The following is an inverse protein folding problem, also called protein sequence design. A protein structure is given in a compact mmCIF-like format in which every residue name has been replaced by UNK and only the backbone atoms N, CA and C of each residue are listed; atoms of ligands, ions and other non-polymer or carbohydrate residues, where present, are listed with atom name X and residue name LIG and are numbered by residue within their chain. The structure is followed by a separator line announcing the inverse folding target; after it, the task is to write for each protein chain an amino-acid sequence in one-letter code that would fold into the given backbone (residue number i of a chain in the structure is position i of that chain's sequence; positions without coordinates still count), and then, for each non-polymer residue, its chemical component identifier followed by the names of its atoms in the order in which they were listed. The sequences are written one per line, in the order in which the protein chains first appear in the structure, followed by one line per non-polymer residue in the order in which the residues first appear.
data_IF_916604726562
#
_entry.id   IF_916604726562
#
_cell.length_a   1.000
_cell.length_b   1.000
_cell.length_c   1.000
_cell.angle_alpha   90.00
_cell.angle_beta   90.00
_cell.angle_gamma   90.00
#
_symmetry.space_group_name_H-M   'P 1'
#
loop_
_entity.id
_entity.type
_entity.pdbx_description
1 polymer ?
#
# COMPACT_ATOMS: atom_id res chain seq x y z
N UNK A 1 -9.50 -23.24 3.84
CA UNK A 1 -9.67 -22.93 5.49
C UNK A 1 -8.08 -22.31 5.92
N UNK A 2 -8.31 -21.23 6.77
CA UNK A 2 -7.14 -20.77 6.84
C UNK A 2 -7.06 -20.71 8.97
N UNK A 3 -6.45 -20.69 10.16
CA UNK A 3 -6.75 -20.33 10.84
C UNK A 3 -6.05 -19.13 11.12
N UNK A 4 -6.97 -18.22 11.68
CA UNK A 4 -6.75 -17.65 12.35
C UNK A 4 -6.08 -17.43 13.57
N UNK A 5 -5.04 -16.12 14.14
CA UNK A 5 -4.12 -15.97 15.07
C UNK A 5 -3.85 -14.77 15.30
N UNK A 6 -3.59 -14.07 16.56
CA UNK A 6 -4.19 -13.04 17.36
C UNK A 6 -2.76 -11.79 17.31
N UNK A 7 -1.79 -12.41 16.93
CA UNK A 7 -0.05 -11.74 16.54
C UNK A 7 0.33 -11.70 18.09
N UNK A 8 -0.15 -12.57 18.76
CA UNK A 8 0.87 -12.46 20.23
C UNK A 8 2.52 -13.67 19.46
N UNK A 9 3.55 -12.76 20.43
CA UNK A 9 5.38 -13.45 19.94
C UNK A 9 5.13 -15.21 20.45
N UNK A 10 4.14 -15.34 21.51
CA UNK A 10 4.04 -16.63 22.39
C UNK A 10 3.85 -17.69 21.19
N UNK A 11 2.66 -17.58 20.29
CA UNK A 11 2.25 -18.67 19.34
C UNK A 11 3.25 -18.52 18.77
N UNK A 12 4.24 -18.25 18.02
CA UNK A 12 4.92 -18.23 16.76
C UNK A 12 5.56 -19.39 16.39
N UNK A 13 6.02 -20.11 17.35
CA UNK A 13 7.08 -21.33 17.42
C UNK A 13 6.43 -22.73 18.28
N UNK A 14 4.91 -23.05 18.17
CA UNK A 14 5.38 -23.74 19.08
C UNK A 14 4.32 -25.12 17.90
N UNK A 15 5.79 -25.69 17.32
CA UNK A 15 5.67 -26.71 16.63
C UNK A 15 4.65 -28.36 16.86
N UNK A 16 4.79 -28.52 18.39
CA UNK A 16 3.82 -29.01 18.47
C UNK A 16 2.48 -28.98 18.65
N UNK A 17 1.94 -27.60 19.07
CA UNK A 17 1.12 -26.87 18.95
C UNK A 17 0.57 -27.55 17.32
N UNK A 18 1.23 -26.60 16.21
CA UNK A 18 1.20 -27.10 15.09
C UNK A 18 0.72 -28.32 14.41
N UNK A 19 1.41 -29.08 15.14
CA UNK A 19 1.42 -30.53 14.46
C UNK A 19 -0.19 -31.03 14.97
N UNK A 20 -0.58 -30.96 16.30
CA UNK A 20 -1.62 -31.71 16.47
C UNK A 20 -2.70 -30.53 16.07
N UNK A 21 -2.79 -29.27 15.88
CA UNK A 21 -3.75 -28.93 15.01
C UNK A 21 -4.00 -29.86 13.34
N UNK A 22 -2.55 -30.10 12.64
CA UNK A 22 -2.51 -30.98 11.21
C UNK A 22 -3.02 -31.90 11.57
N UNK A 23 -3.07 -32.75 13.08
CA UNK A 23 -3.40 -33.71 12.80
C UNK A 23 -4.59 -34.02 13.38
N UNK A 24 -5.71 -33.03 13.91
CA UNK A 24 -7.17 -32.73 14.01
C UNK A 24 -7.79 -33.80 12.54
N UNK A 25 -8.54 -34.68 12.89
CA UNK A 25 -9.41 -35.37 11.97
C UNK A 25 -10.91 -34.63 12.15
N UNK A 26 -11.33 -33.81 12.82
CA UNK A 26 -12.82 -33.10 13.34
C UNK A 26 -12.43 -31.96 13.00
N UNK A 27 -13.42 -30.80 12.94
CA UNK A 27 -14.11 -29.53 13.12
C UNK A 27 -14.68 -29.22 13.51
N UNK A 28 -15.67 -28.58 14.35
CA UNK A 28 -17.01 -28.47 14.66
C UNK A 28 -17.52 -26.98 13.89
N UNK A 29 -18.63 -26.62 13.12
CA UNK A 29 -19.10 -25.78 12.55
C UNK A 29 -19.50 -24.83 13.41
N UNK A 30 -18.67 -23.66 13.78
CA UNK A 30 -19.86 -22.43 14.75
C UNK A 30 -20.28 -21.69 13.64
N UNK A 31 -20.35 -21.45 12.23
CA UNK A 31 -21.89 -20.81 11.96
C UNK A 31 -21.02 -20.83 10.42
N UNK A 32 -22.40 -21.00 9.44
CA UNK A 32 -22.17 -21.14 8.27
C UNK A 32 -22.90 -19.87 7.58
N UNK A 33 -23.05 -18.90 7.37
CA UNK A 33 -23.52 -17.37 6.95
C UNK A 33 -23.43 -16.75 5.45
N UNK A 34 -24.63 -17.06 5.36
CA UNK A 34 -24.10 -16.23 3.64
C UNK A 34 -24.54 -14.74 3.75
N UNK A 35 -23.98 -13.98 3.18
CA UNK A 35 -24.22 -12.68 3.36
C UNK A 35 -23.47 -11.47 2.18
N UNK A 36 -24.11 -10.70 1.94
CA UNK A 36 -23.65 -9.68 0.71
C UNK A 36 -22.46 -9.17 1.06
N UNK A 37 -21.00 -8.82 0.44
CA UNK A 37 -20.06 -8.11 0.50
C UNK A 37 -19.54 -7.12 -0.39
N UNK A 38 -19.64 -5.71 0.11
CA UNK A 38 -19.21 -4.77 -1.28
C UNK A 38 -17.76 -4.43 -1.30
N UNK A 39 -17.17 -4.03 -2.02
CA UNK A 39 -15.93 -3.80 -2.37
C UNK A 39 -15.62 -2.14 -3.55
N UNK A 40 -15.21 -1.62 -2.40
CA UNK A 40 -14.88 0.07 -3.19
C UNK A 40 -14.05 -0.28 -3.87
N UNK A 41 -14.33 0.55 -5.08
CA UNK A 41 -12.65 0.94 -5.90
C UNK A 41 -11.49 1.49 -5.18
N UNK A 42 -10.45 1.52 -5.49
CA UNK A 42 -9.35 1.92 -4.76
C UNK A 42 -9.55 3.49 -5.21
N UNK A 43 -8.48 4.65 -4.12
CA UNK A 43 -8.96 5.65 -4.77
C UNK A 43 -7.71 5.70 -5.86
N UNK A 44 -8.04 7.60 -6.58
CA UNK A 44 -7.10 8.22 -7.73
C UNK A 44 -6.06 8.04 -6.95
N UNK A 45 -4.97 8.45 -8.25
CA UNK A 45 -3.12 8.20 -7.64
C UNK A 45 -2.89 9.32 -7.07
N UNK A 46 -2.74 9.23 -5.62
CA UNK A 46 -1.53 10.63 -5.08
C UNK A 46 -0.37 10.42 -5.69
N UNK A 47 0.76 10.88 -5.79
CA UNK A 47 2.00 10.46 -5.82
C UNK A 47 2.53 9.28 -5.70
N UNK A 48 2.49 8.86 -4.48
CA UNK A 48 2.97 7.75 -4.02
C UNK A 48 2.64 6.02 -4.83
N UNK A 49 0.87 6.57 -4.85
CA UNK A 49 0.52 5.62 -5.34
C UNK A 49 0.58 5.76 -6.56
N UNK A 50 0.85 6.16 -7.56
CA UNK A 50 1.53 6.60 -9.12
C UNK A 50 2.80 6.06 -8.69
N UNK A 51 3.53 6.18 -8.20
CA UNK A 51 4.35 5.29 -7.99
C UNK A 51 4.87 4.22 -7.92
N UNK A 52 4.52 3.41 -7.29
CA UNK A 52 3.85 2.44 -6.74
C UNK A 52 3.06 1.30 -7.90
N UNK A 53 2.11 2.06 -8.57
CA UNK A 53 1.41 1.54 -9.94
C UNK A 53 2.23 1.51 -10.45
N UNK A 54 2.77 2.29 -11.31
CA UNK A 54 3.97 2.44 -12.06
C UNK A 54 4.94 1.54 -12.39
N UNK A 55 5.93 1.26 -11.07
CA UNK A 55 6.95 -0.10 -11.16
C UNK A 55 6.29 -1.26 -10.77
N UNK A 56 4.63 -1.56 -10.61
CA UNK A 56 3.99 -3.12 -10.64
C UNK A 56 3.43 -3.09 -11.64
N UNK A 57 3.01 -2.15 -12.25
CA UNK A 57 2.49 -2.35 -13.93
C UNK A 57 3.81 -2.49 -15.38
N UNK A 58 4.34 -1.69 -15.33
CA UNK A 58 5.38 -0.76 -15.95
C UNK A 58 6.96 -1.51 -15.58
N UNK A 59 7.27 -1.72 -14.53
CA UNK A 59 8.80 -2.01 -14.04
C UNK A 59 9.57 -0.40 -13.97
N UNK A 60 8.46 0.66 -14.25
CA UNK A 60 9.68 1.91 -14.01
C UNK A 60 10.11 2.10 -12.94
N UNK A 61 11.25 2.88 -12.66
CA UNK A 61 11.93 3.56 -11.74
C UNK A 61 10.90 4.62 -11.03
N UNK A 62 10.91 4.77 -9.59
CA UNK A 62 10.65 6.22 -8.98
C UNK A 62 10.69 7.54 -9.83
N UNK A 63 12.08 7.51 -10.33
CA UNK A 63 12.84 9.03 -10.91
C UNK A 63 11.81 8.67 -12.19
N UNK A 64 11.96 7.53 -13.27
CA UNK A 64 11.08 7.71 -14.44
C UNK A 64 9.64 8.14 -14.23
N UNK A 65 9.28 7.80 -13.80
CA UNK A 65 7.85 8.17 -13.28
C UNK A 65 7.66 9.20 -13.10
N UNK A 66 8.53 9.87 -12.55
CA UNK A 66 8.48 11.51 -12.12
C UNK A 66 8.55 12.02 -12.99
N UNK A 67 9.70 11.84 -14.27
CA UNK A 67 10.07 12.87 -15.38
C UNK A 67 8.68 12.75 -16.09
N UNK A 68 8.09 10.95 -16.66
CA UNK A 68 7.22 10.98 -17.59
C UNK A 68 6.16 11.76 -17.38
N UNK A 69 5.77 11.79 -15.62
CA UNK A 69 4.78 12.39 -15.03
C UNK A 69 4.91 14.11 -15.06
N UNK A 70 6.14 14.33 -14.74
CA UNK A 70 6.33 16.10 -15.46
C UNK A 70 6.15 16.34 -16.90
N UNK A 71 6.59 15.48 -18.05
CA UNK A 71 6.02 15.53 -19.20
C UNK A 71 4.50 16.03 -19.53
N UNK A 72 3.91 14.85 -19.03
CA UNK A 72 2.39 14.67 -19.19
C UNK A 72 1.95 16.32 -18.61
N UNK A 73 1.99 16.61 -17.26
CA UNK A 73 2.17 18.05 -16.86
C UNK A 73 1.98 18.80 -17.99
N UNK A 74 3.29 18.90 -18.00
CA UNK A 74 3.49 20.21 -18.69
C UNK A 74 2.99 20.09 -20.27
N UNK A 75 2.67 19.59 -21.08
CA UNK A 75 2.06 19.24 -22.01
C UNK A 75 0.02 19.20 -21.74
N UNK A 76 -0.14 19.76 -20.27
CA UNK A 76 -1.86 19.99 -19.89
C UNK A 76 -2.23 18.70 -19.93
N UNK A 77 -1.83 17.10 -20.02
CA UNK A 77 -1.97 16.51 -19.69
C UNK A 77 -2.96 15.55 -18.73
N UNK A 78 -2.23 15.67 -17.41
CA UNK A 78 -2.56 15.88 -16.08
C UNK A 78 -2.72 16.65 -15.05
N UNK A 79 -2.94 16.81 -13.91
CA UNK A 79 -3.14 17.69 -12.95
C UNK A 79 -1.84 17.43 -12.70
N UNK A 80 -1.55 18.42 -11.56
CA UNK A 80 0.18 18.31 -11.35
C UNK A 80 0.30 16.90 -10.20
N UNK A 81 1.27 16.52 -10.53
CA UNK A 81 1.41 15.30 -10.00
C UNK A 81 2.50 15.18 -8.99
N UNK A 82 2.34 16.16 -8.12
CA UNK A 82 3.25 16.01 -6.61
C UNK A 82 2.19 16.13 -5.64
N UNK A 83 1.18 15.56 -5.66
CA UNK A 83 0.32 15.64 -4.48
C UNK A 83 -0.02 14.55 -3.68
N UNK A 84 -0.44 14.78 -2.49
CA UNK A 84 -0.67 13.42 -1.00
C UNK A 84 -2.08 13.36 -1.25
N UNK A 85 -3.10 13.98 -1.53
CA UNK A 85 -4.58 14.11 -2.04
C UNK A 85 -4.75 13.26 -2.86
N UNK A 86 -5.79 11.82 -2.23
CA UNK A 86 -6.10 10.80 -3.31
C UNK A 86 -8.31 11.21 -3.31
N UNK A 87 -8.30 12.76 -3.89
CA UNK A 87 -9.57 12.87 -4.39
C UNK A 87 -9.52 13.41 -5.63
N UNK A 88 -10.30 13.38 -6.72
CA UNK A 88 -10.75 14.52 -7.47
C UNK A 88 -11.22 15.32 -6.82
N UNK A 89 -10.69 16.32 -8.31
CA UNK A 89 -11.91 17.55 -8.44
C UNK A 89 -13.29 17.44 -8.26
N UNK A 90 -14.08 18.49 -7.86
CA UNK A 90 -15.51 18.46 -7.97
C UNK A 90 -15.95 18.49 -9.34
N UNK A 91 -15.06 19.62 -10.26
CA UNK A 91 -15.67 19.73 -11.41
C UNK A 91 -15.20 18.99 -12.02
N UNK A 92 -14.47 17.99 -12.14
CA UNK A 92 -14.63 16.75 -13.27
C UNK A 92 -15.20 15.68 -12.90
N UNK A 93 -16.00 15.82 -11.86
CA UNK A 93 -17.02 14.59 -11.60
C UNK A 93 -18.22 14.50 -12.67
N UNK A 94 -18.72 15.34 -13.50
CA UNK A 94 -19.46 15.28 -14.67
C UNK A 94 -19.08 14.61 -15.68
N UNK A 95 -17.94 14.73 -15.98
CA UNK A 95 -17.23 14.28 -17.16
C UNK A 95 -16.47 13.07 -16.44
N UNK A 96 -16.12 12.23 -15.29
CA UNK A 96 -15.99 11.33 -14.87
C UNK A 96 -17.24 10.26 -15.10
N UNK A 97 -18.54 11.05 -14.73
CA UNK A 97 -19.85 10.30 -14.73
C UNK A 97 -20.25 10.00 -16.05
N UNK A 98 -19.89 10.79 -17.08
CA UNK A 98 -20.27 10.49 -18.69
C UNK A 98 -19.43 9.09 -19.21
N UNK A 99 -17.60 9.49 -18.90
CA UNK A 99 -17.05 8.62 -19.14
C UNK A 99 -16.79 7.06 -18.39
N UNK A 100 -17.55 6.91 -17.61
CA UNK A 100 -18.30 5.93 -16.79
C UNK A 100 -18.98 5.13 -17.74
N UNK A 101 -20.26 6.28 -17.98
CA UNK A 101 -21.08 5.65 -18.96
C UNK A 101 -21.31 5.10 -20.20
N UNK A 102 -20.03 5.93 -20.57
CA UNK A 102 -19.69 5.53 -22.31
C UNK A 102 -18.89 3.83 -22.24
N UNK A 103 -18.14 3.61 -20.87
CA UNK A 103 -17.43 1.91 -20.92
C UNK A 103 -18.61 1.45 -19.99
N UNK A 104 -19.51 1.53 -20.69
CA UNK A 104 -20.77 0.79 -19.97
C UNK A 104 -20.76 0.63 -18.29
N UNK A 105 -20.07 1.58 -17.19
CA UNK A 105 -20.45 1.11 -16.18
C UNK A 105 -21.13 2.32 -15.56
N UNK A 106 -21.64 2.26 -14.08
CA UNK A 106 -22.69 3.11 -13.54
C UNK A 106 -21.83 3.62 -12.55
N UNK A 107 -21.91 5.34 -12.33
CA UNK A 107 -20.96 5.95 -11.36
C UNK A 107 -21.74 6.04 -10.01
N UNK A 108 -21.32 5.68 -9.57
CA UNK A 108 -21.64 6.10 -7.78
C UNK A 108 -22.66 7.44 -7.68
N UNK A 109 -23.65 7.09 -7.35
CA UNK A 109 -24.97 8.11 -7.04
C UNK A 109 -24.23 9.61 -6.60
N UNK A 110 -23.27 9.15 -5.28
CA UNK A 110 -22.72 10.39 -4.59
C UNK A 110 -21.38 10.02 -4.96
N UNK A 111 -20.24 11.54 -4.74
CA UNK A 111 -19.18 11.24 -5.08
C UNK A 111 -18.28 10.72 -4.23
N UNK A 112 -17.58 9.46 -4.58
CA UNK A 112 -16.45 9.25 -3.44
C UNK A 112 -15.44 10.40 -2.84
N UNK A 113 -15.19 10.20 -1.69
CA UNK A 113 -13.98 10.97 -1.11
C UNK A 113 -13.36 9.65 -0.41
N UNK A 114 -11.90 10.21 -0.15
CA UNK A 114 -11.28 9.44 0.26
C UNK A 114 -10.15 9.95 0.99
N UNK A 115 -9.90 8.88 2.71
CA UNK A 115 -9.03 9.77 3.51
C UNK A 115 -8.06 10.66 3.41
N UNK A 116 -7.46 11.93 3.74
CA UNK A 116 -6.30 12.86 3.59
C UNK A 116 -5.51 11.92 4.62
N UNK A 117 -4.04 12.02 4.24
CA UNK A 117 -3.19 11.50 4.94
C UNK A 117 -2.79 12.73 5.80
N UNK A 118 -2.16 12.40 7.31
CA UNK A 118 -2.01 13.01 8.15
C UNK A 118 -0.77 14.16 7.65
N UNK A 119 -0.89 15.61 7.72
CA UNK A 119 -0.05 16.94 6.95
C UNK A 119 -0.31 16.93 5.85
N UNK A 120 -1.59 16.20 5.17
CA UNK A 120 -1.06 16.41 3.84
C UNK A 120 -1.41 17.97 3.45
N UNK A 121 -0.66 18.40 2.16
CA UNK A 121 -0.66 19.91 1.25
C UNK A 121 -2.12 19.55 0.55
N UNK A 122 -3.00 19.35 1.36
CA UNK A 122 -4.29 19.68 0.36
C UNK A 122 -4.56 20.68 -0.81
N UNK A 123 -3.31 20.97 -1.16
CA UNK A 123 -3.54 22.48 -2.33
C UNK A 123 -3.70 22.09 -3.57
N UNK A 124 -3.57 20.78 -4.37
CA UNK A 124 -3.99 20.25 -5.27
C UNK A 124 -5.00 18.52 -5.42
N UNK A 125 -5.43 18.27 -6.31
CA UNK A 125 -6.33 17.35 -6.78
C UNK A 125 -5.67 15.93 -6.36
N UNK A 126 -6.06 14.75 -6.92
CA UNK A 126 -5.55 13.85 -6.85
C UNK A 126 -4.70 13.78 -8.33
N UNK A 127 -4.03 13.16 -9.31
CA UNK A 127 -3.30 13.03 -10.24
C UNK A 127 -4.27 12.03 -11.07
N UNK A 128 -5.36 12.77 -12.00
CA UNK A 128 -6.50 13.00 -13.11
C UNK A 128 -5.52 13.26 -14.35
N UNK A 129 -6.23 12.77 -15.43
CA UNK A 129 -6.59 13.51 -16.35
C UNK A 129 -7.23 15.20 -16.16
N UNK A 130 -6.24 16.27 -17.07
CA UNK A 130 -6.88 17.18 -17.04
C UNK A 130 -8.78 17.71 -17.99
N UNK A 131 -8.30 16.41 -18.82
CA UNK A 131 -9.34 16.00 -19.85
C UNK A 131 -9.76 14.62 -19.93
N UNK A 132 -10.40 14.57 -19.96
CA UNK A 132 -11.30 13.03 -20.21
C UNK A 132 -11.31 11.93 -21.06
N UNK A 133 -11.63 13.30 -22.22
CA UNK A 133 -12.52 12.90 -23.77
C UNK A 133 -10.79 12.47 -24.38
N UNK A 134 -9.59 13.42 -23.68
CA UNK A 134 -8.66 13.03 -25.05
C UNK A 134 -7.93 11.76 -25.35
N UNK A 135 -7.64 11.67 -26.75
CA UNK A 135 -7.09 10.63 -27.04
C UNK A 135 -5.20 10.66 -27.05
N UNK A 136 -4.86 9.98 -26.79
CA UNK A 136 -3.35 9.25 -26.25
C UNK A 136 -2.63 9.98 -27.39
N UNK A 137 -2.92 10.40 -28.51
CA UNK A 137 -1.97 10.47 -29.49
C UNK A 137 -1.13 10.85 -30.30
N UNK A 138 0.25 10.85 -30.16
CA UNK A 138 1.65 11.85 -30.04
C UNK A 138 2.52 12.03 -28.56
N UNK A 139 1.38 11.06 -27.66
CA UNK A 139 2.54 10.29 -26.68
C UNK A 139 3.08 9.21 -26.97
N UNK A 140 4.37 9.35 -26.68
CA UNK A 140 5.53 8.18 -26.76
C UNK A 140 4.59 7.04 -25.92
N UNK A 141 5.18 5.40 -26.02
CA UNK A 141 4.15 4.47 -25.79
C UNK A 141 4.63 4.82 -23.87
N UNK A 142 5.69 5.03 -23.23
CA UNK A 142 5.59 5.27 -22.03
C UNK A 142 4.86 6.15 -21.29
N UNK A 143 4.60 7.44 -21.80
CA UNK A 143 4.19 8.38 -21.44
C UNK A 143 2.85 7.56 -21.42
N UNK A 144 2.14 7.16 -22.68
CA UNK A 144 1.39 6.46 -22.71
C UNK A 144 0.16 6.00 -21.99
N UNK A 145 1.47 4.67 -21.94
CA UNK A 145 1.02 3.75 -20.82
C UNK A 145 0.89 4.27 -19.06
N UNK A 146 1.40 5.36 -18.71
CA UNK A 146 1.24 6.22 -17.89
C UNK A 146 -0.21 7.19 -17.72
N UNK A 147 -0.31 7.72 -18.86
CA UNK A 147 -1.71 8.77 -18.98
C UNK A 147 -2.94 7.33 -18.87
N UNK A 148 -2.53 5.92 -19.69
CA UNK A 148 -4.24 5.20 -19.07
C UNK A 148 -3.90 4.72 -17.91
N UNK A 149 -3.39 4.44 -16.90
CA UNK A 149 -2.81 4.16 -15.69
C UNK A 149 -3.67 4.94 -14.97
N UNK A 150 -3.25 6.23 -14.97
CA UNK A 150 -3.88 7.70 -14.03
C UNK A 150 -5.30 7.77 -14.94
N UNK A 151 -5.73 7.85 -15.67
CA UNK A 151 -7.18 7.75 -16.32
C UNK A 151 -8.32 6.67 -15.73
N UNK A 152 -7.65 5.45 -16.42
CA UNK A 152 -8.27 3.96 -15.10
C UNK A 152 -8.68 4.46 -14.17
N UNK A 153 -7.59 4.50 -13.19
CA UNK A 153 -7.38 4.95 -11.93
C UNK A 153 -8.54 6.31 -11.19
N UNK A 154 -8.67 7.10 -12.10
CA UNK A 154 -9.81 8.61 -11.77
C UNK A 154 -10.67 7.67 -12.09
N UNK A 155 -10.87 7.35 -13.22
CA UNK A 155 -12.27 7.13 -13.75
C UNK A 155 -12.84 5.99 -12.89
N UNK A 156 -12.64 4.87 -12.26
CA UNK A 156 -12.94 3.34 -11.71
C UNK A 156 -13.03 3.85 -10.63
N UNK A 157 -12.30 5.20 -9.65
CA UNK A 157 -12.51 5.47 -8.24
C UNK A 157 -13.80 5.77 -7.98
N UNK A 158 -14.80 6.11 -8.97
CA UNK A 158 -15.99 7.06 -8.73
C UNK A 158 -16.94 6.03 -9.70
N UNK A 159 -16.76 4.94 -10.16
CA UNK A 159 -17.61 3.94 -10.20
C UNK A 159 -18.17 2.90 -9.27
N UNK A 160 -19.20 2.25 -9.51
CA UNK A 160 -19.89 1.39 -8.50
C UNK A 160 -19.20 0.59 -7.60
N UNK A 161 -19.35 0.24 -6.69
CA UNK A 161 -18.79 -1.39 -5.64
C UNK A 161 -18.69 -2.37 -6.64
N UNK A 162 -17.68 -3.01 -6.26
CA UNK A 162 -17.88 -4.60 -6.93
C UNK A 162 -19.25 -5.15 -5.68
N UNK A 163 -20.25 -5.78 -5.85
CA UNK A 163 -20.64 -7.16 -4.77
C UNK A 163 -20.83 -8.51 -5.09
N UNK A 164 -20.67 -8.79 -3.92
CA UNK A 164 -20.21 -10.48 -3.76
C UNK A 164 -21.42 -10.93 -2.82
N UNK A 165 -22.16 -12.20 -3.29
CA UNK A 165 -22.64 -13.46 -2.43
C UNK A 165 -21.41 -14.00 -2.07
N UNK A 166 -21.11 -13.66 -0.36
CA UNK A 166 -20.30 -14.35 -0.12
C UNK A 166 -20.83 -15.52 1.25
N UNK A 167 -20.43 -16.38 1.07
CA UNK A 167 -20.58 -17.57 2.04
C UNK A 167 -18.96 -17.96 3.58
N UNK A 168 -19.31 -17.36 4.39
CA UNK A 168 -18.52 -17.26 5.50
C UNK A 168 -18.78 -18.36 6.34
N UNK A 169 -17.76 -19.74 6.73
CA UNK A 169 -17.90 -20.24 7.34
C UNK A 169 -16.90 -20.15 8.20
N UNK A 170 -17.20 -20.52 9.74
CA UNK A 170 -16.22 -20.46 11.01
C UNK A 170 -16.57 -22.09 11.48
N UNK A 171 -15.18 -22.76 11.62
CA UNK A 171 -14.87 -23.80 12.00
C UNK A 171 -14.03 -23.54 13.64
N UNK A 172 -14.30 -24.30 14.19
CA UNK A 172 -12.92 -24.70 14.94
C UNK A 172 -12.34 -25.93 15.65
N UNK A 173 -11.40 -25.99 15.90
CA UNK A 173 -10.76 -27.50 16.13
C UNK A 173 -10.22 -27.61 17.79
N UNK A 174 -10.49 -28.23 18.19
CA UNK A 174 -10.29 -28.69 19.50
C UNK A 174 -8.83 -29.42 20.06
N UNK A 175 -8.07 -29.03 20.11
CA UNK A 175 -6.37 -29.44 20.58
C UNK A 175 -6.41 -29.69 22.09
N UNK A 176 -6.77 -30.60 22.79
CA UNK A 176 -6.76 -31.01 24.44
C UNK A 176 -6.94 -29.64 24.79
N UNK A 177 -8.35 -28.59 24.65
CA UNK A 177 -8.64 -27.82 25.36
C UNK A 177 -8.63 -26.34 25.03
N UNK A 178 -7.51 -26.49 24.18
CA UNK A 178 -7.15 -25.39 23.07
C UNK A 178 -7.83 -25.46 22.20
N UNK A 179 -8.97 -24.12 21.64
CA UNK A 179 -10.12 -23.84 20.36
C UNK A 179 -9.63 -23.32 19.49
N UNK A 180 -9.09 -24.00 17.99
CA UNK A 180 -8.25 -23.11 17.57
C UNK A 180 -9.27 -22.72 16.00
N UNK A 181 -9.63 -21.71 16.00
CA UNK A 181 -10.80 -21.06 14.54
C UNK A 181 -9.76 -20.99 13.47
N UNK A 182 -10.76 -21.64 12.72
CA UNK A 182 -10.71 -21.43 11.07
C UNK A 182 -11.70 -20.50 10.06
N UNK A 183 -11.24 -20.25 9.22
CA UNK A 183 -12.29 -19.45 8.62
C UNK A 183 -11.80 -19.72 7.10
N UNK A 184 -13.31 -20.09 6.12
CA UNK A 184 -13.78 -20.52 5.17
C UNK A 184 -14.64 -19.29 4.19
N UNK A 185 -14.04 -18.74 3.12
CA UNK A 185 -15.12 -17.89 2.43
C UNK A 185 -15.48 -17.84 0.82
N UNK A 186 -16.19 -18.61 0.55
CA UNK A 186 -16.58 -18.40 -1.00
C UNK A 186 -17.34 -16.98 -1.37
N UNK A 187 -16.70 -16.55 -2.69
CA UNK A 187 -17.69 -15.09 -3.07
C UNK A 187 -17.97 -15.68 -4.53
N UNK A 188 -19.30 -15.05 -5.11
CA UNK A 188 -19.66 -15.28 -6.26
C UNK A 188 -20.45 -13.84 -6.26
N UNK A 189 -20.30 -13.47 -7.86
CA UNK A 189 -20.65 -12.16 -8.02
C UNK A 189 -21.87 -12.10 -8.14
N UNK A 190 -22.07 -10.78 -8.04
CA UNK A 190 -23.70 -10.35 -8.10
C UNK A 190 -23.49 -9.26 -8.87
N UNK A 191 -22.65 -8.37 -8.68
CA UNK A 191 -22.76 -7.18 -9.59
C UNK A 191 -21.10 -7.19 -9.94
N UNK A 192 -20.53 -7.16 -11.32
CA UNK A 192 -18.82 -6.61 -11.23
C UNK A 192 -18.56 -4.87 -11.03
N UNK A 193 -19.91 -3.99 -10.82
CA UNK A 193 -19.16 -2.31 -10.47
C UNK A 193 -18.20 -2.14 -11.33
N UNK A 194 -17.15 -1.82 -10.75
CA UNK A 194 -15.83 -0.99 -10.87
C UNK A 194 -14.65 -2.38 -11.65
N UNK A 195 -14.62 -3.52 -11.45
CA UNK A 195 -14.21 -4.67 -11.82
C UNK A 195 -14.74 -5.19 -13.59
N UNK A 196 -15.78 -4.55 -13.36
CA UNK A 196 -15.91 -4.97 -14.56
C UNK A 196 -14.98 -4.66 -16.15
N UNK A 197 -14.64 -3.22 -16.31
CA UNK A 197 -13.34 -2.50 -17.10
C UNK A 197 -12.02 -3.54 -17.57
N UNK A 198 -11.85 -4.35 -16.21
CA UNK A 198 -10.34 -4.63 -15.62
C UNK A 198 -10.42 -6.29 -17.02
N UNK A 199 -10.82 -6.33 -17.71
CA UNK A 199 -10.46 -7.39 -19.09
C UNK A 199 -8.99 -7.43 -19.24
N UNK A 200 -8.40 -8.84 -18.82
CA UNK A 200 -7.13 -9.24 -19.52
C UNK A 200 -6.10 -8.70 -19.05
N UNK A 201 -5.77 -8.17 -17.66
CA UNK A 201 -4.84 -8.19 -16.55
C UNK A 201 -5.63 -8.38 -15.11
N UNK A 202 -5.35 -9.66 -15.19
CA UNK A 202 -5.56 -10.46 -13.79
C UNK A 202 -6.96 -10.06 -12.59
N UNK A 203 -7.65 -9.51 -13.29
CA UNK A 203 -9.31 -9.89 -13.05
C UNK A 203 -9.20 -11.49 -12.46
N UNK A 204 -8.31 -11.75 -11.68
CA UNK A 204 -8.71 -12.76 -11.14
C UNK A 204 -10.30 -13.65 -11.05
N UNK A 205 -10.90 -13.94 -11.92
CA UNK A 205 -12.41 -14.29 -11.77
C UNK A 205 -12.28 -15.02 -10.83
N UNK A 206 -13.33 -14.12 -9.31
CA UNK A 206 -14.06 -15.16 -8.76
C UNK A 206 -14.47 -16.34 -9.21
N UNK A 207 -14.74 -16.53 -10.12
CA UNK A 207 -14.99 -17.99 -10.20
C UNK A 207 -14.02 -18.79 -10.78
N UNK A 208 -12.80 -18.10 -11.37
CA UNK A 208 -11.39 -18.95 -12.07
C UNK A 208 -10.63 -19.48 -10.72
N UNK A 209 -10.67 -18.40 -9.62
CA UNK A 209 -9.49 -18.27 -8.57
C UNK A 209 -10.14 -19.10 -7.26
N UNK A 210 -11.21 -19.32 -7.30
CA UNK A 210 -12.23 -20.45 -6.23
C UNK A 210 -12.17 -22.11 -6.73
N UNK A 211 -11.43 -22.47 -6.46
CA UNK A 211 -11.34 -23.90 -6.46
C UNK A 211 -11.97 -24.68 -5.31
N UNK A 212 -12.40 -23.99 -4.24
CA UNK A 212 -12.44 -24.42 -2.76
C UNK A 212 -14.16 -24.00 -2.65
N UNK A 213 -15.20 -24.65 -2.69
CA UNK A 213 -16.24 -24.18 -2.88
C UNK A 213 -16.94 -24.71 -1.49
N UNK A 214 -17.04 -23.41 -0.69
CA UNK A 214 -17.66 -23.39 0.68
C UNK A 214 -18.74 -24.75 0.60
N UNK A 215 -19.30 -25.42 1.39
CA UNK A 215 -20.76 -26.04 0.81
C UNK A 215 -21.38 -25.49 2.09
N UNK A 216 -22.68 -25.46 2.01
CA UNK A 216 -23.94 -25.60 3.18
C UNK A 216 -23.09 -25.95 4.11
N UNK A 217 -22.66 -25.49 5.43
CA UNK A 217 -22.39 -26.26 6.60
C UNK A 217 -23.76 -26.14 7.93
N UNK A 218 -24.38 -26.74 8.77
CA UNK A 218 -25.48 -26.43 9.36
C UNK A 218 -24.26 -26.40 11.29
N UNK A 219 -24.96 -25.17 11.57
CA UNK A 219 -24.05 -24.81 13.03
C UNK A 219 -23.98 -25.81 14.06
N UNK A 220 -22.55 -26.38 14.61
CA UNK A 220 -23.07 -27.36 15.27
C UNK A 220 -22.83 -28.97 14.80
N UNK A 221 -22.43 -29.14 13.59
CA UNK A 221 -22.18 -30.03 12.65
C UNK A 221 -20.66 -30.32 12.88
N UNK A 222 -20.22 -31.67 12.71
CA UNK A 222 -18.89 -32.32 12.70
C UNK A 222 -18.61 -32.52 11.79
N UNK A 223 -17.15 -31.85 11.28
CA UNK A 223 -16.54 -32.17 9.63
C UNK A 223 -15.68 -32.67 9.51
N UNK A 224 -15.56 -34.01 9.25
CA UNK A 224 -13.89 -34.35 8.98
C UNK A 224 -13.29 -33.71 7.95
N UNK A 225 -12.02 -33.59 8.54
CA UNK A 225 -10.49 -32.90 8.48
C UNK A 225 -9.62 -34.02 7.47
N UNK A 226 -9.80 -33.77 6.08
CA UNK A 226 -9.42 -34.64 5.01
C UNK A 226 -7.90 -34.02 4.92
N UNK A 227 -6.93 -33.50 5.67
CA UNK A 227 -5.58 -33.11 5.64
C UNK A 227 -5.69 -31.73 6.06
N UNK A 228 -4.10 -31.51 6.33
CA UNK A 228 -3.42 -29.65 6.98
C UNK A 228 -2.74 -30.10 6.16
N UNK A 229 -2.19 -28.98 5.41
CA UNK A 229 -1.07 -27.93 5.01
C UNK A 229 -0.79 -26.81 5.69
N UNK A 230 0.34 -27.16 6.80
CA UNK A 230 1.08 -26.26 7.25
C UNK A 230 2.54 -25.14 6.42
N UNK A 231 2.12 -23.82 6.28
CA UNK A 231 2.87 -23.11 5.21
C UNK A 231 3.37 -22.46 6.87
N UNK A 232 5.12 -22.60 6.04
CA UNK A 232 5.99 -21.47 7.13
C UNK A 232 5.64 -20.03 6.45
N UNK A 233 5.27 -18.74 7.46
CA UNK A 233 5.37 -17.64 7.29
C UNK A 233 6.62 -17.37 6.37
N UNK A 234 6.55 -16.71 5.32
CA UNK A 234 7.92 -16.09 4.31
C UNK A 234 8.48 -15.23 4.80
N UNK A 235 9.94 -15.82 5.18
CA UNK A 235 10.53 -14.52 5.54
C UNK A 235 10.58 -13.05 5.05
N UNK A 236 10.04 -11.77 5.63
CA UNK A 236 9.73 -10.34 5.07
C UNK A 236 10.52 -10.18 3.66
N UNK A 237 10.35 -9.92 2.95
CA UNK A 237 10.88 -9.85 1.61
C UNK A 237 12.05 -8.62 1.62
N UNK A 238 12.79 -8.62 0.77
CA UNK A 238 13.53 -6.97 0.94
C UNK A 238 12.56 -5.94 -0.17
N UNK A 239 12.39 -4.73 0.42
CA UNK A 239 11.62 -3.55 -0.41
C UNK A 239 12.06 -3.58 -1.91
N UNK A 240 11.37 -3.68 -3.02
CA UNK A 240 11.60 -2.97 -4.37
C UNK A 240 11.37 -0.97 -3.93
N UNK A 241 11.38 -1.01 -5.18
CA UNK A 241 11.14 0.84 -5.10
C UNK A 241 9.64 0.77 -4.26
N UNK A 242 8.86 -0.17 -4.88
CA UNK A 242 7.31 0.19 -4.95
C UNK A 242 7.17 0.22 -2.88
N UNK A 243 7.29 -1.00 -2.58
CA UNK A 243 7.07 -1.00 -1.56
C UNK A 243 7.93 0.00 -0.39
N UNK A 244 9.28 0.11 -0.54
CA UNK A 244 9.87 1.42 0.27
C UNK A 244 8.87 3.02 -0.26
N UNK A 245 8.85 2.85 -1.15
CA UNK A 245 8.03 4.52 -1.19
C UNK A 245 6.74 3.97 -0.33
N UNK A 246 5.83 2.69 -0.27
CA UNK A 246 4.77 2.34 0.40
C UNK A 246 5.26 3.35 1.79
N UNK A 247 6.91 2.44 2.16
CA UNK A 247 6.83 2.29 3.96
C UNK A 247 7.19 3.96 3.91
N UNK A 248 7.88 4.49 3.52
CA UNK A 248 8.03 6.05 3.32
C UNK A 248 6.89 6.88 3.89
N UNK A 249 5.82 6.69 3.24
CA UNK A 249 4.23 7.29 3.16
C UNK A 249 3.88 6.84 4.14
N UNK A 250 3.85 4.99 4.62
CA UNK A 250 2.91 4.82 5.80
C UNK A 250 3.78 5.28 7.49
N UNK A 251 5.32 5.95 7.24
CA UNK A 251 5.94 5.89 8.52
C UNK A 251 6.07 7.70 8.46
N UNK A 252 5.52 8.40 7.81
CA UNK A 252 5.26 9.95 7.27
C UNK A 252 6.56 10.42 7.21
N UNK A 253 7.40 9.80 6.81
CA UNK A 253 8.62 10.07 6.40
C UNK A 253 8.80 9.85 4.80
N UNK A 254 9.39 11.62 4.64
CA UNK A 254 9.27 12.21 3.09
C UNK A 254 7.67 12.49 2.30
N UNK A 255 7.70 13.22 1.39
CA UNK A 255 6.85 13.88 1.33
C UNK A 255 6.70 13.76 -1.00
N UNK A 256 6.06 13.73 -1.53
CA UNK A 256 5.15 13.88 -2.94
C UNK A 256 6.96 14.00 -3.37
N UNK A 257 7.54 15.33 -3.42
CA UNK A 257 8.62 15.89 -3.99
C UNK A 257 9.85 15.07 -3.63
N UNK A 258 9.86 14.45 -2.85
CA UNK A 258 11.06 13.61 -1.75
C UNK A 258 10.90 12.28 -2.41
N UNK A 259 10.16 11.52 -2.31
CA UNK A 259 10.50 10.04 -2.48
C UNK A 259 11.31 9.62 -3.15
N UNK A 260 11.04 10.07 -4.96
CA UNK A 260 11.86 9.63 -5.79
C UNK A 260 13.01 10.16 -5.68
N UNK A 261 13.42 11.33 -4.91
CA UNK A 261 14.78 11.50 -4.74
C UNK A 261 16.03 11.35 -3.64
N UNK A 262 15.01 10.64 -2.56
CA UNK A 262 15.36 9.75 -1.53
C UNK A 262 15.66 8.80 -2.18
N UNK A 263 14.91 7.65 -2.79
CA UNK A 263 15.20 6.35 -3.23
C UNK A 263 16.88 6.47 -4.45
N UNK A 264 16.71 7.73 -5.11
CA UNK A 264 17.56 8.04 -5.77
C UNK A 264 18.93 8.20 -5.40
N UNK A 265 19.11 8.68 -4.20
CA UNK A 265 20.46 9.46 -3.57
C UNK A 265 20.98 8.05 -2.82
N UNK A 266 20.17 7.39 -2.47
CA UNK A 266 20.90 6.10 -1.30
C UNK A 266 21.78 5.34 -2.09
N UNK A 267 20.81 5.19 -3.61
CA UNK A 267 21.46 4.35 -4.50
C UNK A 267 22.89 5.37 -4.96
N UNK A 268 22.94 6.29 -5.56
CA UNK A 268 23.93 7.39 -5.88
C UNK A 268 24.24 6.78 -5.11
N UNK A 269 24.77 7.00 -3.56
CA UNK A 269 25.91 6.83 -3.03
C UNK A 269 26.00 5.92 -2.61
N UNK A 270 25.77 4.66 -3.41
CA UNK A 270 26.01 3.42 -3.34
C UNK A 270 25.95 2.44 -2.32
N UNK A 271 25.08 3.33 -1.29
CA UNK A 271 24.30 2.58 0.32
C UNK A 271 23.18 1.62 -0.05
N UNK A 272 22.67 2.01 -0.84
CA UNK A 272 22.08 1.17 -0.98
C UNK A 272 22.01 0.24 -2.51
N UNK A 273 21.83 -0.86 -3.03
CA UNK A 273 22.23 -1.33 -4.48
C UNK A 273 20.75 -1.88 -4.88
N UNK A 274 20.72 -2.14 -6.25
CA UNK A 274 19.46 -2.92 -6.67
C UNK A 274 20.42 -4.68 -7.23
N UNK A 275 19.43 -5.18 -6.95
CA UNK A 275 19.82 -6.55 -7.03
C UNK A 275 18.55 -7.63 -7.64
N UNK A 276 18.53 -8.21 -8.27
CA UNK A 276 17.46 -9.17 -8.72
C UNK A 276 17.87 -10.19 -7.57
N UNK A 277 16.52 -10.54 -7.14
CA UNK A 277 16.32 -11.91 -6.81
C UNK A 277 15.27 -12.90 -7.07
N UNK A 278 15.42 -14.07 -7.37
CA UNK A 278 14.28 -14.59 -7.35
C UNK A 278 13.18 -14.32 -8.88
N UNK A 279 13.81 -13.34 -9.82
CA UNK A 279 13.11 -12.73 -10.68
C UNK A 279 12.48 -11.77 -10.71
N UNK A 280 12.68 -11.06 -9.28
CA UNK A 280 12.50 -10.14 -8.82
C UNK A 280 13.55 -8.87 -8.35
N UNK A 281 13.20 -7.78 -8.89
CA UNK A 281 14.22 -6.38 -8.95
C UNK A 281 14.43 -6.28 -6.98
N UNK A 282 15.37 -5.77 -6.56
CA UNK A 282 14.95 -5.43 -5.01
C UNK A 282 16.19 -4.80 -4.65
N UNK A 283 15.74 -4.01 -2.97
CA UNK A 283 16.90 -2.90 -2.77
C UNK A 283 17.52 -3.52 -1.60
N UNK A 284 18.85 -3.94 -1.17
CA UNK A 284 19.48 -3.94 -0.79
C UNK A 284 20.66 -3.32 -0.02
N UNK A 285 20.67 -3.26 1.23
CA UNK A 285 21.63 -2.67 1.95
C UNK A 285 23.32 -3.19 1.20
N UNK A 286 24.39 -1.87 0.98
CA UNK A 286 25.68 -2.44 0.72
C UNK A 286 26.35 -2.53 1.71
N UNK A 287 27.56 -3.28 1.71
CA UNK A 287 28.28 -3.24 3.36
C UNK A 287 28.51 -1.72 3.66
N UNK A 288 29.01 -0.38 3.14
CA UNK A 288 29.08 0.91 3.21
C UNK A 288 27.99 1.15 3.63
N UNK A 289 26.63 0.81 3.08
CA UNK A 289 25.29 1.14 3.78
C UNK A 289 24.81 0.69 4.96
N UNK A 290 25.38 -0.56 5.37
CA UNK A 290 25.70 -0.91 6.85
C UNK A 290 26.62 -0.50 7.57
N UNK A 291 27.41 -0.18 7.22
CA UNK A 291 29.11 0.84 8.31
C UNK A 291 27.92 2.33 8.07
N UNK A 292 27.79 2.64 7.88
CA UNK A 292 27.14 4.19 7.65
C UNK A 292 26.13 4.17 9.08
N UNK A 293 24.97 3.31 8.53
CA UNK A 293 23.98 3.51 9.71
C UNK A 293 24.16 2.56 11.00
N UNK A 294 25.26 1.89 11.24
CA UNK A 294 25.76 1.48 12.11
C UNK A 294 26.61 2.53 13.39
N UNK A 295 27.45 3.21 12.12
CA UNK A 295 28.12 4.07 13.12
C UNK A 295 27.07 5.42 13.24
N UNK A 296 25.94 5.79 12.93
CA UNK A 296 24.72 6.62 13.30
C UNK A 296 23.87 6.10 14.42
N UNK A 297 23.23 4.96 14.46
CA UNK A 297 22.51 4.34 15.26
C UNK A 297 23.34 4.65 16.30
N UNK A 298 22.54 5.31 17.26
CA UNK A 298 22.66 5.52 18.93
C UNK A 298 23.82 6.66 18.95
N UNK A 299 24.15 6.97 17.79
CA UNK A 299 24.85 8.74 18.13
C UNK A 299 24.32 9.94 17.79
N UNK A 300 22.55 9.74 16.68
CA UNK A 300 22.21 10.90 16.54
C UNK A 300 20.64 10.34 16.56
N UNK A 301 19.66 11.07 16.64
CA UNK A 301 18.72 11.57 16.77
C UNK A 301 18.13 11.16 15.59
N UNK A 302 18.57 12.10 14.20
CA UNK A 302 18.73 12.29 12.55
C UNK A 302 18.17 10.76 12.11
N UNK A 303 18.72 9.57 12.55
CA UNK A 303 18.44 8.51 11.72
C UNK A 303 17.20 7.60 12.69
N UNK A 304 16.79 8.34 13.39
CA UNK A 304 15.37 7.77 14.25
C UNK A 304 14.17 7.88 13.10
N UNK A 305 13.42 7.52 12.66
CA UNK A 305 11.95 7.36 12.27
C UNK A 305 11.20 8.54 12.41
N UNK A 306 10.84 8.48 13.83
CA UNK A 306 9.79 9.15 14.72
C UNK A 306 10.82 10.99 14.53
N UNK A 307 12.19 11.20 14.66
CA UNK A 307 12.41 12.40 14.96
C UNK A 307 12.10 12.97 13.21
N UNK A 308 12.22 11.51 12.65
CA UNK A 308 12.54 12.46 11.11
C UNK A 308 10.90 12.30 10.70
N UNK A 309 9.72 12.35 11.21
CA UNK A 309 8.69 12.23 10.52
C UNK A 309 8.02 13.54 11.30
N UNK A 310 8.87 14.02 12.46
CA UNK A 310 8.36 14.90 13.25
C UNK A 310 8.75 16.07 12.63
N UNK A 311 9.83 16.01 12.33
CA UNK A 311 10.83 17.15 11.20
C UNK A 311 9.68 17.61 10.04
N UNK A 312 9.22 16.43 9.72
CA UNK A 312 8.40 17.12 8.03
C UNK A 312 6.97 17.69 8.44
N UNK A 313 6.61 17.49 9.93
CA UNK A 313 5.28 17.55 10.31
C UNK A 313 5.74 19.18 10.86
N UNK A 314 6.77 19.47 11.53
CA UNK A 314 7.26 20.76 11.89
C UNK A 314 7.57 21.79 10.64
N UNK A 315 7.86 20.81 9.36
CA UNK A 315 7.44 21.98 7.91
C UNK A 315 6.45 22.45 7.24
N UNK A 316 5.73 21.17 7.82
CA UNK A 316 3.71 21.35 7.14
C UNK A 316 3.54 22.35 8.31
N UNK A 317 3.76 22.50 9.69
CA UNK A 317 3.37 23.36 10.39
C UNK A 317 3.65 25.12 10.62
N UNK A 318 5.18 25.15 9.59
CA UNK A 318 5.49 26.19 8.60
C UNK A 318 4.69 26.86 7.45
N UNK A 319 4.62 25.18 6.41
CA UNK A 319 3.87 25.84 5.37
C UNK A 319 2.56 26.34 5.71
N UNK A 320 1.90 25.90 6.76
CA UNK A 320 0.17 26.30 7.32
C UNK A 320 0.34 27.59 8.49
N UNK A 321 1.78 28.02 8.64
CA UNK A 321 1.91 29.37 9.30
C UNK A 321 1.62 28.82 10.92
N UNK A 322 1.58 27.57 11.55
CA UNK A 322 1.30 27.40 13.13
C UNK A 322 2.61 27.06 13.86
N UNK A 323 3.85 27.55 12.87
CA UNK A 323 5.41 27.29 13.63
C UNK A 323 5.61 28.39 12.93
N UNK A 324 7.14 28.77 13.61
CA UNK A 324 8.06 30.04 12.87
C UNK A 324 8.97 28.76 11.88
N UNK A 325 9.79 29.34 11.34
CA UNK A 325 11.10 28.71 10.80
C UNK A 325 12.04 28.93 11.58
N UNK A 326 12.04 30.08 12.55
CA UNK A 326 13.21 30.42 13.49
C UNK A 326 12.92 29.42 14.68
N UNK A 327 11.73 29.25 15.01
CA UNK A 327 11.29 28.72 15.89
C UNK A 327 11.99 26.78 15.64
N UNK A 328 11.42 26.31 14.59
CA UNK A 328 11.71 25.08 14.05
C UNK A 328 13.57 25.00 14.00
N UNK A 329 14.19 25.70 12.87
CA UNK A 329 15.44 25.76 13.02
C UNK A 329 16.40 25.91 14.50
N UNK A 330 15.83 26.69 15.52
CA UNK A 330 16.31 27.18 16.81
C UNK A 330 16.52 25.62 17.27
N UNK A 331 15.64 24.78 17.50
CA UNK A 331 15.20 23.49 18.13
C UNK A 331 16.19 22.93 17.41
N UNK A 332 16.32 22.61 16.36
CA UNK A 332 17.89 21.54 15.53
C UNK A 332 19.10 22.30 15.98
N UNK A 333 19.08 23.35 15.93
CA UNK A 333 20.19 23.80 15.62
C UNK A 333 21.11 23.34 17.17
N UNK A 334 20.14 23.37 18.46
CA UNK A 334 20.38 22.96 20.18
C UNK A 334 20.45 21.64 19.96
N UNK A 335 19.93 21.21 19.35
CA UNK A 335 19.70 19.23 19.48
C UNK A 335 21.23 19.28 18.83
N UNK A 336 21.53 19.52 17.57
CA UNK A 336 23.00 19.73 16.93
C UNK A 336 24.23 19.90 17.98
N UNK A 337 24.09 21.26 18.17
CA UNK A 337 24.75 21.36 19.38
C UNK A 337 25.17 21.00 20.57
N UNK A 338 24.36 20.02 20.99
CA UNK A 338 24.33 19.29 22.32
C UNK A 338 24.67 17.84 21.50
N UNK A 339 24.43 17.19 20.58
CA UNK A 339 25.11 16.05 20.48
C UNK A 339 26.09 15.71 19.85
N UNK A 340 27.36 17.29 19.28
CA UNK A 340 28.51 17.38 18.71
C UNK A 340 29.20 17.58 19.82
N UNK A 341 28.60 17.96 21.12
CA UNK A 341 29.34 18.05 22.50
C UNK A 341 28.86 16.41 23.10
N UNK A 342 28.19 15.84 22.97
CA UNK A 342 28.44 14.07 23.63
C UNK A 342 29.37 13.28 22.57
N UNK A 343 29.07 13.45 21.24
CA UNK A 343 29.81 12.92 20.55
C UNK A 343 31.72 13.19 20.60
N UNK A 344 32.09 14.76 21.08
CA UNK A 344 33.01 15.10 21.45
C UNK A 344 33.80 14.57 22.99
N UNK A 345 32.76 14.39 23.62
CA UNK A 345 32.92 13.29 25.26
C UNK A 345 33.24 12.20 25.03
N UNK A 346 33.52 11.12 24.16
CA UNK A 346 32.99 10.18 23.63
C UNK A 346 31.77 8.88 24.26
N UNK A 347 31.28 10.18 24.69
CA UNK A 347 29.33 9.07 25.28
C UNK A 347 28.65 8.92 23.85
N UNK A 348 28.65 7.64 23.17
CA UNK A 348 27.86 7.02 22.77
C UNK A 348 26.71 6.63 23.56
N UNK A 349 25.60 7.70 22.96
CA UNK A 349 24.20 7.32 23.26
C UNK A 349 24.00 5.83 23.77
N UNK A 350 23.70 4.76 24.32
CA UNK A 350 23.15 3.62 24.45
C UNK A 350 22.27 3.67 23.96
N UNK A 351 21.69 2.85 22.36
CA UNK A 351 20.76 2.65 22.00
C UNK A 351 19.43 2.10 22.79
N UNK A 352 18.23 2.88 23.04
CA UNK A 352 16.99 2.03 23.62
C UNK A 352 16.72 1.64 23.21
#
# INVERSE_FOLDING_TARGET
WWALWDGSEKDRRDAALIEKIAAAKEAVVMSCVTRTLTEAPPPPLNTAGMLQASYRKFGLSCMDTMRLAQKLYERGAITYHRTDNPNISADSLPEVARELDALGLACMALPRTFPLPEGAQAGHPAITPTRWDVKTEGLGKSSEGLYKLIRLRGLLSQAEDAVYRARVARLTVDIGGAVVPFVAVRKAWIKKGWRGVLRGEAARDPDSSFANPVPKLVTGERVTVNGARVRKRPLPEHYDEASLVAKLESEGVGRPSTYAAIIHRVQLRGLVARVEQDGKSCLVPTKAGVSVLSALVGLSRFVEIDYTRGMELNLDAIASGKSSYADVVREVHDLLAAERKDIASGGARKAA
#
